data_IF_957452923902
#
_entry.id   IF_957452923902
#
_cell.length_a   1.000
_cell.length_b   1.000
_cell.length_c   1.000
_cell.angle_alpha   90.00
_cell.angle_beta   90.00
_cell.angle_gamma   90.00
#
_symmetry.space_group_name_H-M   'P 1'
#
loop_
_entity.id
_entity.type
_entity.pdbx_description
1 polymer ?
#
# COMPACT_ATOMS: atom_id res chain seq x y z
N UNK A 1 8.08 -8.71 -20.83
CA UNK A 1 8.17 -7.46 -21.37
C UNK A 1 6.60 -6.35 -21.09
N UNK A 2 6.75 -6.05 -20.40
CA UNK A 2 5.45 -5.44 -19.34
C UNK A 2 4.81 -4.66 -20.38
N UNK A 3 3.45 -4.96 -20.65
CA UNK A 3 2.37 -4.66 -21.43
C UNK A 3 1.76 -3.38 -20.52
N UNK A 4 2.08 -2.61 -20.20
CA UNK A 4 1.61 -1.64 -18.90
C UNK A 4 2.84 -0.32 -19.19
N UNK A 5 1.78 0.84 -19.64
CA UNK A 5 3.04 2.18 -19.38
C UNK A 5 2.10 2.91 -18.38
N UNK A 6 2.88 3.99 -18.21
CA UNK A 6 2.73 5.11 -17.13
C UNK A 6 2.26 6.27 -18.11
N UNK A 7 0.89 6.68 -17.94
CA UNK A 7 0.63 7.84 -18.81
C UNK A 7 0.03 9.02 -18.13
N UNK A 8 0.46 10.36 -17.96
CA UNK A 8 -0.31 11.31 -17.42
C UNK A 8 -0.97 12.53 -18.24
N UNK A 9 -2.44 12.86 -17.19
CA UNK A 9 -3.26 14.08 -18.34
C UNK A 9 -3.52 14.84 -16.96
N UNK A 10 -4.46 16.10 -17.40
CA UNK A 10 -4.74 17.09 -16.78
C UNK A 10 -5.97 16.47 -15.57
N UNK A 11 -7.09 15.31 -16.14
CA UNK A 11 -8.24 15.14 -15.89
C UNK A 11 -8.54 14.07 -14.42
N UNK A 12 -6.74 12.98 -14.61
CA UNK A 12 -7.17 12.32 -13.79
C UNK A 12 -5.20 11.68 -13.42
N UNK A 13 -4.34 12.67 -13.94
CA UNK A 13 -2.59 12.79 -13.53
C UNK A 13 -2.46 11.67 -13.69
N UNK A 14 -1.78 10.56 -13.23
CA UNK A 14 -0.73 9.44 -13.19
C UNK A 14 -2.09 8.01 -14.07
N UNK A 15 -1.85 7.46 -14.41
CA UNK A 15 -2.79 6.48 -14.77
C UNK A 15 -1.88 5.70 -15.95
N UNK A 16 -2.47 3.88 -15.65
CA UNK A 16 -1.55 2.97 -16.25
C UNK A 16 -2.88 2.55 -17.29
N UNK A 17 -1.90 2.50 -18.73
CA UNK A 17 -2.30 1.97 -20.06
C UNK A 17 -1.72 0.91 -21.02
N UNK A 18 -2.58 0.20 -21.18
CA UNK A 18 -2.28 -1.10 -21.82
C UNK A 18 -1.29 -0.71 -23.32
N UNK A 19 -0.19 -1.49 -23.31
CA UNK A 19 0.38 -0.95 -24.76
C UNK A 19 0.01 -2.34 -25.52
N UNK A 20 -1.27 -2.97 -25.77
CA UNK A 20 -1.85 -3.91 -26.35
C UNK A 20 -3.06 -4.64 -26.02
N UNK A 21 -3.33 -5.08 -26.99
CA UNK A 21 -4.99 -5.59 -26.42
C UNK A 21 -5.07 -6.91 -25.94
N UNK A 22 -6.02 -6.24 -24.47
CA UNK A 22 -6.13 -8.13 -23.59
C UNK A 22 -7.82 -8.83 -24.01
N UNK A 23 -7.55 -9.84 -22.81
CA UNK A 23 -8.22 -10.70 -23.45
C UNK A 23 -9.57 -11.05 -22.19
N UNK A 24 -10.88 -11.05 -21.80
CA UNK A 24 -11.52 -10.82 -20.95
C UNK A 24 -11.07 -12.39 -20.05
N UNK A 25 -11.09 -12.34 -19.05
CA UNK A 25 -9.99 -12.76 -17.47
C UNK A 25 -8.55 -12.88 -17.67
N UNK A 26 -7.72 -12.43 -18.70
CA UNK A 26 -6.47 -12.21 -18.38
C UNK A 26 -5.65 -10.89 -17.66
N UNK A 27 -4.80 -11.54 -16.20
CA UNK A 27 -4.34 -10.64 -15.79
C UNK A 27 -3.24 -9.51 -16.37
N UNK A 28 -3.55 -8.60 -16.56
CA UNK A 28 -2.84 -7.35 -16.90
C UNK A 28 -1.51 -7.07 -15.60
N UNK A 29 -1.89 -6.98 -14.54
CA UNK A 29 -1.41 -6.23 -13.17
C UNK A 29 -0.92 -7.36 -12.44
N UNK A 30 -0.26 -8.28 -12.03
CA UNK A 30 0.02 -8.73 -10.40
C UNK A 30 0.72 -8.10 -9.70
N UNK A 31 0.03 -7.40 -8.76
CA UNK A 31 0.68 -6.28 -7.36
C UNK A 31 1.42 -7.48 -6.32
N UNK A 32 2.00 -7.29 -5.84
CA UNK A 32 2.30 -8.09 -4.37
C UNK A 32 2.41 -6.69 -3.27
N UNK A 33 2.38 -6.56 -2.38
CA UNK A 33 2.00 -5.76 -1.12
C UNK A 33 4.02 -5.50 -0.72
N UNK A 34 4.86 -4.22 -1.72
CA UNK A 34 5.76 -4.18 -1.47
C UNK A 34 6.38 -4.29 0.07
N UNK A 35 7.45 -4.99 0.61
CA UNK A 35 8.06 -5.49 1.57
C UNK A 35 7.40 -4.17 2.64
N UNK A 36 6.57 -5.44 3.54
CA UNK A 36 6.14 -4.77 5.18
C UNK A 36 7.16 -4.70 5.94
N UNK A 37 7.98 -3.55 5.49
CA UNK A 37 8.93 -3.36 6.93
C UNK A 37 7.98 -2.78 8.03
N UNK A 38 7.99 -3.56 9.09
CA UNK A 38 7.20 -2.75 10.23
C UNK A 38 7.89 -1.97 10.86
N UNK A 39 7.03 -0.85 11.43
CA UNK A 39 7.50 -0.15 12.63
C UNK A 39 7.78 -0.33 14.03
N UNK A 40 9.47 -0.87 14.26
CA UNK A 40 9.77 -1.49 15.51
C UNK A 40 8.82 -1.51 16.93
N UNK A 41 8.55 -0.07 16.75
CA UNK A 41 7.26 0.39 18.66
C UNK A 41 5.89 -0.40 18.50
N UNK A 42 5.54 0.02 16.69
CA UNK A 42 3.72 -0.38 16.68
C UNK A 42 3.70 -1.33 16.38
N UNK A 43 4.62 -1.96 15.18
CA UNK A 43 4.77 -3.22 14.54
C UNK A 43 3.54 -3.05 13.33
N UNK A 44 2.97 -1.88 12.91
CA UNK A 44 2.32 -1.68 11.80
C UNK A 44 3.48 -1.32 10.35
N UNK A 45 2.99 -1.47 9.68
CA UNK A 45 3.93 -1.77 7.93
C UNK A 45 3.96 -0.71 7.77
N UNK A 46 5.05 0.17 7.66
CA UNK A 46 5.88 1.16 6.76
C UNK A 46 5.88 1.24 5.42
N UNK A 47 5.69 2.20 4.50
CA UNK A 47 6.45 3.00 3.55
C UNK A 47 8.29 3.41 3.80
N UNK A 48 9.02 2.94 2.58
CA UNK A 48 10.37 2.81 2.60
C UNK A 48 10.87 4.19 3.21
N UNK A 49 9.93 5.52 2.80
CA UNK A 49 10.07 7.07 3.15
C UNK A 49 9.69 7.05 4.85
N UNK A 50 9.16 5.95 5.46
CA UNK A 50 8.18 6.39 6.81
C UNK A 50 9.03 5.44 7.26
N UNK A 51 10.54 4.49 7.16
CA UNK A 51 11.51 3.87 7.48
C UNK A 51 11.82 5.10 8.11
N UNK A 52 12.85 5.78 7.36
CA UNK A 52 13.47 7.52 7.94
C UNK A 52 13.08 7.66 9.08
N UNK A 53 14.02 8.17 10.15
CA UNK A 53 13.96 8.74 11.17
C UNK A 53 13.76 9.62 11.33
N UNK A 54 13.78 10.90 10.06
CA UNK A 54 13.30 11.76 9.46
C UNK A 54 11.33 11.80 9.70
N UNK A 55 10.85 10.62 9.13
CA UNK A 55 9.49 10.70 8.82
C UNK A 55 8.44 11.31 9.98
N UNK A 56 8.14 12.38 9.71
CA UNK A 56 7.34 13.26 10.55
C UNK A 56 5.69 12.24 10.75
N UNK A 57 5.08 12.17 9.24
CA UNK A 57 3.84 11.71 9.16
C UNK A 57 3.50 10.12 10.06
N UNK A 58 4.45 9.47 10.11
CA UNK A 58 3.90 8.06 11.53
C UNK A 58 3.93 8.60 12.61
N UNK A 59 4.61 9.20 13.27
CA UNK A 59 4.86 9.45 14.44
C UNK A 59 4.11 9.77 14.90
N UNK A 60 2.80 10.98 14.49
CA UNK A 60 1.62 10.74 15.51
C UNK A 60 0.81 9.44 15.71
N UNK A 61 1.27 9.42 14.19
CA UNK A 61 0.37 7.87 14.23
C UNK A 61 0.47 6.59 15.37
N UNK A 62 1.86 6.51 15.44
CA UNK A 62 2.52 5.57 15.99
C UNK A 62 2.26 5.92 17.51
N UNK A 63 2.05 6.90 17.90
CA UNK A 63 1.31 6.96 19.29
C UNK A 63 -0.13 6.48 19.75
N UNK A 64 -0.58 6.84 18.91
CA UNK A 64 -2.10 6.22 18.66
C UNK A 64 -1.97 4.85 18.66
N UNK A 65 -1.26 4.15 17.76
CA UNK A 65 -1.94 2.90 17.40
C UNK A 65 -0.84 2.00 18.87
N UNK A 66 -0.01 2.38 19.56
CA UNK A 66 0.68 2.19 20.80
C UNK A 66 0.01 2.29 21.85
N UNK A 67 -0.63 3.49 22.18
CA UNK A 67 -1.36 4.01 22.96
C UNK A 67 -2.92 3.14 23.01
N UNK A 68 -3.46 2.43 21.97
CA UNK A 68 -4.82 1.73 21.31
C UNK A 68 -3.94 0.72 21.11
N UNK A 69 -3.05 0.31 21.67
CA UNK A 69 -2.42 -1.58 21.71
C UNK A 69 -3.03 -2.24 20.41
N UNK A 70 -3.44 -1.05 19.28
CA UNK A 70 -3.20 -2.15 17.60
C UNK A 70 -2.38 -2.51 17.09
N UNK A 71 -3.13 -4.37 16.52
CA UNK A 71 -2.09 -4.81 16.42
C UNK A 71 -2.47 -5.17 15.08
N UNK A 72 -0.99 -5.25 14.39
CA UNK A 72 -1.67 -5.74 13.13
C UNK A 72 -1.42 -6.73 12.53
N UNK A 73 -1.82 -7.59 11.96
CA UNK A 73 -2.36 -9.08 12.16
C UNK A 73 -1.42 -9.75 10.85
N UNK A 74 -1.45 -8.95 9.97
CA UNK A 74 -0.71 -9.45 8.43
C UNK A 74 -1.63 -10.15 7.48
N UNK A 75 -2.25 -10.26 7.89
CA UNK A 75 -3.11 -11.64 7.05
C UNK A 75 -4.22 -11.37 5.80
N UNK A 76 -3.63 -11.36 4.96
CA UNK A 76 -3.82 -10.80 3.27
C UNK A 76 -4.34 -11.76 2.54
N UNK A 77 -6.02 -12.28 2.30
CA UNK A 77 -6.71 -12.27 1.47
C UNK A 77 -5.83 -13.36 0.01
N UNK A 78 -5.43 -14.55 0.14
CA UNK A 78 -4.53 -14.77 -0.80
C UNK A 78 -5.18 -15.20 -2.45
N UNK A 79 -6.47 -15.35 -2.44
CA UNK A 79 -7.02 -14.71 -3.94
C UNK A 79 -7.00 -13.44 -4.22
N UNK A 80 -6.91 -12.68 -3.36
CA UNK A 80 -7.64 -11.09 -3.28
C UNK A 80 -6.14 -10.32 -3.27
N UNK A 81 -5.33 -10.67 -2.83
CA UNK A 81 -4.34 -9.45 -1.97
C UNK A 81 -4.50 -8.72 -0.91
N UNK A 82 -5.89 -8.61 -0.81
CA UNK A 82 -6.46 -7.48 0.16
C UNK A 82 -5.78 -7.67 1.91
N UNK A 83 -5.52 -6.95 2.28
CA UNK A 83 -5.01 -6.89 3.69
C UNK A 83 -6.75 -6.00 4.66
N UNK A 84 -7.90 -6.96 4.47
CA UNK A 84 -8.89 -5.80 5.10
C UNK A 84 -8.73 -5.04 6.78
N UNK A 85 -7.39 -5.14 7.38
CA UNK A 85 -6.83 -4.42 8.34
C UNK A 85 -6.35 -2.90 7.77
N UNK A 86 -5.98 -2.85 6.42
CA UNK A 86 -5.61 -1.68 5.72
C UNK A 86 -6.59 -0.95 5.03
N UNK A 87 -7.79 -1.64 4.85
CA UNK A 87 -8.75 -1.00 4.33
C UNK A 87 -9.66 0.18 4.79
N UNK A 88 -9.30 -0.39 6.35
CA UNK A 88 -10.38 0.31 7.20
C UNK A 88 -9.36 1.65 8.48
N UNK A 89 -8.47 2.14 7.52
CA UNK A 89 -7.79 2.61 8.23
C UNK A 89 -7.39 4.21 7.51
N UNK A 90 -8.48 4.85 7.24
CA UNK A 90 -8.42 6.42 7.11
C UNK A 90 -7.16 6.76 8.36
N UNK A 91 -6.16 7.64 7.06
CA UNK A 91 -4.73 8.29 7.58
C UNK A 91 -5.68 9.51 8.24
N UNK A 92 -4.73 9.36 9.58
CA UNK A 92 -5.00 10.15 11.04
C UNK A 92 -3.87 11.67 10.45
N UNK A 93 -5.09 12.26 9.30
CA UNK A 93 -4.08 13.56 9.05
C UNK A 93 -4.91 14.67 9.87
#
# INVERSE_FOLDING_TARGET
MDRIEVATNDDFGRHIVLTGDVKAGEVVVDEFPFDLTACKECSWPLCEKCQEETAIYHKSECNVFKSARARFSGIINEESGVCTQLDCITPLR
#
